data_IF_819586514152
#
_entry.id   IF_819586514152
#
_cell.length_a   1.000
_cell.length_b   1.000
_cell.length_c   1.000
_cell.angle_alpha   90.00
_cell.angle_beta   90.00
_cell.angle_gamma   90.00
#
_symmetry.space_group_name_H-M   'P 1'
#
loop_
_entity.id
_entity.type
_entity.pdbx_description
1 polymer ?
#
# COMPACT_ATOMS: atom_id res chain seq x y z
N UNK A 1 2.23 -4.76 35.40
CA UNK A 1 1.66 -4.78 34.11
C UNK A 1 0.68 -3.22 34.90
N UNK A 2 0.27 -2.87 33.53
CA UNK A 2 -0.52 -1.45 34.00
C UNK A 2 -1.71 -1.79 34.31
N UNK A 3 -2.66 -1.39 35.36
CA UNK A 3 -3.92 -1.72 36.24
C UNK A 3 -4.78 -1.74 35.17
N UNK A 4 -5.07 -1.34 34.13
CA UNK A 4 -5.97 -1.33 33.03
C UNK A 4 -6.00 -2.85 32.46
N UNK A 5 -7.44 -3.38 31.99
CA UNK A 5 -7.49 -4.93 31.14
C UNK A 5 -7.60 -5.93 32.22
N UNK A 6 -7.55 -5.75 33.91
CA UNK A 6 -7.37 -6.59 34.98
C UNK A 6 -8.86 -7.57 34.62
N UNK A 7 -10.12 -6.83 35.03
CA UNK A 7 -11.44 -7.48 34.57
C UNK A 7 -11.87 -7.48 32.99
N UNK A 8 -12.50 -8.80 33.05
CA UNK A 8 -13.60 -8.80 32.10
C UNK A 8 -14.30 -7.73 31.41
N UNK A 9 -14.48 -7.55 30.31
CA UNK A 9 -15.92 -6.61 30.07
C UNK A 9 -16.57 -7.19 29.27
N UNK A 10 -17.67 -6.21 29.79
CA UNK A 10 -19.05 -6.99 29.21
C UNK A 10 -19.98 -6.53 27.38
N UNK A 11 -19.15 -5.63 26.73
CA UNK A 11 -19.20 -5.24 25.53
C UNK A 11 -17.55 -5.22 24.79
N UNK A 12 -17.57 -5.33 23.78
CA UNK A 12 -16.66 -4.94 22.97
C UNK A 12 -16.59 -3.49 22.66
N UNK A 13 -17.63 -2.60 23.37
CA UNK A 13 -17.61 -1.03 22.73
C UNK A 13 -16.83 -0.97 23.57
N UNK A 14 -16.95 -1.51 25.26
CA UNK A 14 -16.23 -1.86 26.17
C UNK A 14 -14.32 -1.33 25.98
N UNK A 15 -14.12 -2.16 25.01
CA UNK A 15 -12.70 -2.23 24.75
C UNK A 15 -12.23 -0.89 23.88
N UNK A 16 -13.07 -0.38 23.42
CA UNK A 16 -13.34 1.31 22.45
C UNK A 16 -12.15 2.39 23.77
N UNK A 17 -11.00 2.27 23.08
CA UNK A 17 -10.12 3.67 23.73
C UNK A 17 -8.69 2.69 24.65
N UNK A 18 -8.17 3.63 25.57
CA UNK A 18 -7.07 3.52 26.39
C UNK A 18 -5.67 2.12 25.43
N UNK A 19 -5.75 2.44 24.26
CA UNK A 19 -5.09 2.11 23.51
C UNK A 19 -3.23 2.36 24.00
N UNK A 20 -2.34 1.26 23.45
CA UNK A 20 -1.38 1.40 23.47
C UNK A 20 -0.39 2.99 23.05
N UNK A 21 0.82 3.30 23.69
CA UNK A 21 1.64 3.97 22.99
C UNK A 21 3.24 3.39 22.86
N UNK A 22 3.48 3.67 21.92
CA UNK A 22 5.14 2.85 21.68
C UNK A 22 6.10 3.74 21.55
N UNK A 23 6.93 3.62 22.02
CA UNK A 23 8.53 4.09 21.50
C UNK A 23 8.73 3.88 20.36
N UNK A 24 8.66 4.32 18.97
CA UNK A 24 9.38 4.30 17.82
C UNK A 24 10.93 4.13 17.93
N UNK A 25 11.89 3.09 17.49
CA UNK A 25 13.50 2.67 17.47
C UNK A 25 13.94 2.90 16.23
N UNK A 26 13.50 1.76 15.28
CA UNK A 26 14.60 1.67 14.45
C UNK A 26 14.18 2.71 13.29
N UNK A 27 12.97 3.14 12.83
CA UNK A 27 12.32 3.73 11.93
C UNK A 27 12.97 5.19 12.32
N UNK A 28 12.99 5.39 13.73
CA UNK A 28 13.99 6.89 13.70
C UNK A 28 14.66 7.75 13.32
N UNK A 29 15.74 6.90 12.43
CA UNK A 29 17.42 7.16 11.73
C UNK A 29 18.08 7.86 12.86
N UNK A 30 18.46 7.22 13.74
CA UNK A 30 18.99 7.83 14.98
C UNK A 30 18.69 9.46 15.53
N UNK A 31 17.34 10.06 15.27
CA UNK A 31 17.00 10.87 16.02
C UNK A 31 16.89 10.97 17.25
N UNK A 32 17.67 12.11 17.94
CA UNK A 32 17.63 12.37 19.46
C UNK A 32 16.66 12.76 20.24
N UNK A 33 15.44 13.05 19.59
CA UNK A 33 14.33 13.32 19.70
C UNK A 33 13.39 12.14 19.73
N UNK A 34 12.89 11.65 20.90
CA UNK A 34 12.35 10.28 21.09
C UNK A 34 10.76 10.45 20.57
N UNK A 35 10.18 9.98 19.47
CA UNK A 35 9.22 9.59 18.61
C UNK A 35 8.62 8.21 19.32
N UNK A 36 6.45 9.19 19.92
CA UNK A 36 6.18 7.69 20.38
C UNK A 36 4.69 7.83 19.17
N UNK A 37 3.92 6.32 19.44
CA UNK A 37 3.11 6.34 18.21
C UNK A 37 1.94 5.69 19.21
N UNK A 38 0.61 6.40 19.32
CA UNK A 38 -0.76 6.32 19.78
C UNK A 38 -1.23 5.06 18.74
N UNK A 39 -1.59 3.47 19.38
CA UNK A 39 -1.94 2.35 18.48
C UNK A 39 -3.38 2.56 18.20
N UNK A 40 -3.78 3.33 17.20
CA UNK A 40 -5.73 3.73 17.69
C UNK A 40 -6.13 2.01 17.04
N UNK A 41 -5.61 1.59 15.79
CA UNK A 41 -5.69 0.29 15.28
C UNK A 41 -6.22 -0.78 16.05
N UNK A 42 -5.78 -0.81 17.33
CA UNK A 42 -5.81 -1.88 18.46
C UNK A 42 -7.43 -1.34 19.07
N UNK A 43 -8.15 -0.68 19.01
CA UNK A 43 -9.54 -1.08 19.00
C UNK A 43 -10.29 -1.96 18.37
N UNK A 44 -11.45 -2.29 18.72
CA UNK A 44 -12.37 -3.40 18.34
C UNK A 44 -12.10 -3.50 17.02
N UNK A 45 -13.00 -2.65 16.09
CA UNK A 45 -13.31 -2.38 15.13
C UNK A 45 -11.63 -1.76 14.19
N UNK A 46 -10.34 -1.94 14.46
CA UNK A 46 -9.42 -1.93 13.98
C UNK A 46 -9.27 -0.58 13.36
N UNK A 47 -10.11 1.00 14.24
CA UNK A 47 -9.64 2.23 13.59
C UNK A 47 -9.16 2.78 15.14
N UNK A 48 -9.28 4.00 15.02
CA UNK A 48 -9.32 5.14 15.46
C UNK A 48 -10.96 5.94 15.40
N UNK A 49 -11.48 5.54 14.43
CA UNK A 49 -12.76 5.66 14.27
C UNK A 49 -13.49 4.98 15.25
N UNK A 50 -13.59 4.15 15.32
CA UNK A 50 -14.29 3.25 16.58
C UNK A 50 -15.05 4.25 17.67
N UNK A 51 -14.28 4.86 18.38
CA UNK A 51 -14.25 6.28 19.40
C UNK A 51 -15.20 6.91 18.60
N UNK A 52 -15.53 7.88 17.46
CA UNK A 52 -15.80 8.60 16.87
C UNK A 52 -17.58 7.84 16.93
N UNK A 53 -17.66 6.40 16.25
CA UNK A 53 -18.36 5.80 15.56
C UNK A 53 -19.71 5.83 16.91
N UNK A 54 -19.36 5.42 18.19
CA UNK A 54 -20.16 5.53 19.31
C UNK A 54 -20.48 6.39 20.11
N UNK A 55 -19.57 7.31 19.55
CA UNK A 55 -19.78 8.47 20.52
C UNK A 55 -20.53 9.49 19.23
N UNK A 56 -20.95 9.57 18.20
CA UNK A 56 -21.80 10.18 17.66
C UNK A 56 -23.26 9.34 17.78
N UNK A 57 -23.35 8.54 17.95
CA UNK A 57 -24.53 7.39 18.51
C UNK A 57 -25.09 8.03 19.68
N UNK A 58 -24.18 7.63 20.68
CA UNK A 58 -24.51 8.14 22.40
C UNK A 58 -24.85 9.77 22.01
N UNK A 59 -24.21 10.19 21.40
CA UNK A 59 -24.84 11.95 21.45
C UNK A 59 -26.32 12.17 20.71
N UNK A 60 -26.51 11.05 19.68
CA UNK A 60 -27.73 11.21 19.52
C UNK A 60 -29.01 11.06 20.32
N UNK A 61 -28.36 9.66 21.13
CA UNK A 61 -29.20 9.14 22.17
C UNK A 61 -29.40 10.10 23.03
N UNK A 62 -28.67 11.13 23.64
CA UNK A 62 -28.47 11.87 24.81
C UNK A 62 -29.60 13.45 24.43
N UNK A 63 -30.03 13.52 23.06
CA UNK A 63 -30.34 14.68 22.31
C UNK A 63 -31.66 13.93 22.16
N UNK A 64 -31.87 13.22 22.06
CA UNK A 64 -33.50 12.23 21.87
C UNK A 64 -33.62 12.24 20.52
N UNK A 65 -32.56 12.21 19.60
CA UNK A 65 -32.76 12.09 18.33
C UNK A 65 -33.04 10.69 17.73
N UNK A 66 -31.99 10.31 18.44
CA UNK A 66 -31.86 8.68 17.80
C UNK A 66 -32.81 7.82 18.65
N UNK A 67 -33.82 7.37 18.40
CA UNK A 67 -34.84 6.11 19.64
C UNK A 67 -34.29 5.03 19.46
N UNK A 68 -34.88 4.22 20.60
CA UNK A 68 -34.60 2.67 20.15
C UNK A 68 -35.10 2.13 19.21
N UNK A 69 -34.24 1.15 18.04
CA UNK A 69 -34.69 0.86 17.05
C UNK A 69 -34.94 1.99 15.93
N UNK A 70 -34.04 2.78 15.88
CA UNK A 70 -33.85 4.03 14.65
C UNK A 70 -33.00 3.83 14.26
N UNK A 71 -32.34 5.10 13.28
CA UNK A 71 -31.40 4.55 12.03
C UNK A 71 -30.68 5.03 11.70
N UNK A 72 -29.25 4.74 11.78
CA UNK A 72 -27.91 5.51 11.88
C UNK A 72 -27.26 5.80 10.18
N UNK A 73 -27.35 7.10 9.70
CA UNK A 73 -27.07 7.04 8.34
C UNK A 73 -25.63 7.99 7.90
N UNK A 74 -24.80 7.62 7.05
CA UNK A 74 -23.25 7.80 6.93
C UNK A 74 -22.95 7.77 6.01
N UNK A 75 -22.78 8.81 5.56
CA UNK A 75 -21.63 8.80 3.75
C UNK A 75 -20.26 8.36 3.85
N UNK A 76 -19.67 6.99 3.92
CA UNK A 76 -18.74 6.42 4.22
C UNK A 76 -18.53 5.19 3.53
N UNK A 77 -17.36 5.28 3.03
CA UNK A 77 -17.35 3.84 2.65
C UNK A 77 -15.97 3.14 4.05
N UNK A 78 -15.74 3.92 4.40
CA UNK A 78 -14.26 4.02 5.28
C UNK A 78 -14.44 2.90 7.12
N UNK A 79 -13.34 3.65 7.48
CA UNK A 79 -13.39 3.17 8.97
C UNK A 79 -14.61 3.93 9.74
N UNK A 80 -14.95 5.01 9.52
CA UNK A 80 -16.37 5.65 10.37
C UNK A 80 -17.41 4.75 9.94
N UNK A 81 -17.76 4.06 9.01
CA UNK A 81 -18.99 3.59 8.80
C UNK A 81 -18.43 2.08 8.83
N UNK A 82 -17.42 1.33 9.50
CA UNK A 82 -17.63 0.09 10.30
C UNK A 82 -17.60 0.26 11.77
N UNK A 83 -17.40 1.48 12.36
CA UNK A 83 -17.38 2.06 13.63
C UNK A 83 -18.88 2.34 13.81
N UNK A 84 -19.35 3.07 13.14
CA UNK A 84 -20.95 3.03 13.50
C UNK A 84 -21.72 1.90 13.61
N UNK A 85 -21.67 0.97 11.99
CA UNK A 85 -21.73 -0.54 11.81
C UNK A 85 -21.89 -1.46 13.00
N UNK A 86 -20.98 -1.63 13.59
CA UNK A 86 -20.45 -2.23 15.04
C UNK A 86 -21.46 -1.89 16.40
N UNK A 87 -20.81 -0.32 16.24
CA UNK A 87 -22.20 0.06 17.61
C UNK A 87 -23.50 0.11 17.19
N UNK A 88 -24.13 0.17 16.21
CA UNK A 88 -25.66 0.08 15.52
C UNK A 88 -25.77 -1.32 16.01
N UNK A 89 -25.06 -2.46 15.53
CA UNK A 89 -25.47 -3.38 15.72
C UNK A 89 -25.70 -4.27 17.11
N UNK A 90 -24.67 -3.79 18.17
CA UNK A 90 -24.53 -3.77 19.25
C UNK A 90 -25.31 -3.03 20.32
N UNK A 91 -26.28 -1.56 19.89
CA UNK A 91 -27.49 -0.90 20.42
C UNK A 91 -28.47 -1.16 20.30
N UNK A 92 -28.64 -1.61 19.06
CA UNK A 92 -30.11 -2.31 18.35
C UNK A 92 -30.55 -1.83 17.10
N UNK A 93 -29.49 -0.39 16.94
CA UNK A 93 -30.17 0.58 15.32
C UNK A 93 -29.58 -0.09 14.41
N UNK A 94 -30.45 0.03 13.38
CA UNK A 94 -30.19 0.10 12.15
C UNK A 94 -29.13 0.94 11.56
N UNK A 95 -28.12 0.29 10.74
CA UNK A 95 -27.10 1.05 9.95
C UNK A 95 -27.26 1.41 8.42
N UNK A 96 -27.15 3.07 7.78
CA UNK A 96 -27.14 2.73 6.56
C UNK A 96 -25.94 3.27 6.42
N UNK A 97 -25.30 2.62 5.14
CA UNK A 97 -23.57 3.34 4.73
C UNK A 97 -24.19 4.12 2.92
N UNK A 98 -24.05 4.95 2.89
CA UNK A 98 -23.84 5.49 1.22
C UNK A 98 -22.36 5.54 0.77
N UNK A 99 -21.79 5.26 -0.15
CA UNK A 99 -20.86 5.03 -0.80
C UNK A 99 -20.35 4.81 -2.34
N UNK A 100 -19.36 5.87 -2.64
CA UNK A 100 -19.25 5.73 -4.19
C UNK A 100 -19.10 4.39 -4.61
N UNK A 101 -19.52 3.95 -5.98
CA UNK A 101 -19.11 2.62 -6.76
C UNK A 101 -16.95 2.39 -7.05
N UNK A 102 -16.60 3.37 -7.19
CA UNK A 102 -15.48 3.02 -6.80
C UNK A 102 -14.53 2.53 -5.93
N UNK A 103 -15.34 2.59 -4.47
CA UNK A 103 -14.76 1.73 -3.45
C UNK A 103 -14.81 0.54 -3.17
N UNK A 104 -14.32 -0.18 -3.14
CA UNK A 104 -13.48 -1.53 -2.90
C UNK A 104 -14.88 -2.76 -2.75
N UNK A 105 -14.54 -3.64 -3.45
CA UNK A 105 -15.49 -4.63 -2.82
C UNK A 105 -15.86 -5.62 -1.24
N UNK A 106 -14.22 -5.36 -1.16
CA UNK A 106 -13.94 -5.70 0.44
C UNK A 106 -14.75 -4.80 1.20
N UNK A 107 -14.75 -3.30 1.53
CA UNK A 107 -14.73 -2.47 2.70
C UNK A 107 -16.15 -2.68 2.37
N UNK A 108 -17.22 -3.07 0.76
CA UNK A 108 -18.85 -3.04 1.04
C UNK A 108 -19.08 -4.47 1.90
N UNK A 109 -18.60 -5.42 1.87
CA UNK A 109 -18.66 -6.81 2.26
C UNK A 109 -18.40 -6.76 3.59
N UNK A 110 -17.23 -5.97 4.27
CA UNK A 110 -16.96 -5.87 5.75
C UNK A 110 -18.04 -5.01 6.31
N UNK A 111 -18.48 -4.06 5.77
CA UNK A 111 -19.87 -3.43 6.14
C UNK A 111 -21.20 -4.55 6.23
N UNK A 112 -21.47 -5.03 5.20
CA UNK A 112 -22.60 -6.23 5.12
C UNK A 112 -22.41 -6.86 6.76
N UNK A 113 -20.88 -7.29 6.52
CA UNK A 113 -21.03 -8.23 7.52
C UNK A 113 -20.95 -8.25 9.30
N UNK A 114 -20.95 -6.90 9.49
CA UNK A 114 -21.28 -5.90 10.57
C UNK A 114 -22.47 -5.39 10.33
N UNK A 115 -23.68 -5.62 9.52
CA UNK A 115 -24.53 -5.78 9.52
C UNK A 115 -25.40 -4.58 9.23
N UNK A 116 -24.72 -3.61 8.53
CA UNK A 116 -24.71 -2.21 7.92
C UNK A 116 -25.62 -2.44 6.54
N UNK A 117 -26.15 -2.01 6.21
CA UNK A 117 -26.90 -1.67 4.77
C UNK A 117 -26.17 -0.83 4.05
N UNK A 118 -25.50 -1.37 2.88
CA UNK A 118 -24.75 -0.47 1.85
C UNK A 118 -25.54 0.08 0.27
N UNK A 119 -25.67 1.43 0.66
CA UNK A 119 -26.21 2.15 -1.21
C UNK A 119 -24.64 2.81 -1.87
N UNK A 120 -24.84 1.73 -2.76
CA UNK A 120 -23.50 2.33 -3.87
C UNK A 120 -24.32 3.40 -4.80
N UNK A 121 -23.12 4.31 -4.91
CA UNK A 121 -24.21 5.27 -5.66
C UNK A 121 -22.68 6.11 -6.98
N UNK A 122 -23.36 6.24 -8.36
CA UNK A 122 -22.43 6.95 -8.69
C UNK A 122 -21.14 7.41 -8.57
N UNK A 123 -19.94 7.35 -8.96
CA UNK A 123 -18.54 8.39 -8.77
C UNK A 123 -18.87 9.08 -9.57
N UNK A 124 -18.87 9.43 -10.58
CA UNK A 124 -18.84 10.43 -11.58
C UNK A 124 -19.92 11.73 -11.50
N UNK A 125 -20.15 11.90 -10.66
CA UNK A 125 -21.55 13.11 -10.47
C UNK A 125 -20.85 14.15 -9.50
N UNK A 126 -20.60 15.73 -9.74
CA UNK A 126 -20.44 16.49 -8.91
C UNK A 126 -21.14 16.42 -7.49
N UNK A 127 -20.97 17.12 -6.39
CA UNK A 127 -21.16 17.16 -5.09
C UNK A 127 -21.98 17.72 -4.62
N UNK A 128 -22.88 18.44 -5.43
CA UNK A 128 -24.69 18.86 -5.41
C UNK A 128 -25.38 17.88 -6.26
N UNK A 129 -25.19 17.33 -6.66
CA UNK A 129 -25.95 15.87 -7.64
C UNK A 129 -27.09 14.98 -6.77
N UNK A 130 -28.59 14.77 -6.58
CA UNK A 130 -29.05 13.96 -6.16
C UNK A 130 -28.50 12.62 -5.68
N UNK A 131 -28.01 12.33 -6.80
CA UNK A 131 -26.83 10.78 -6.46
C UNK A 131 -25.15 10.81 -6.05
N UNK A 132 -24.73 12.01 -5.57
CA UNK A 132 -23.86 12.06 -4.59
C UNK A 132 -23.93 11.74 -3.63
N UNK A 133 -22.75 10.46 -2.97
CA UNK A 133 -23.15 9.77 -1.99
C UNK A 133 -23.41 10.34 -0.81
N UNK A 134 -23.09 11.91 -0.79
CA UNK A 134 -23.63 12.17 0.97
C UNK A 134 -25.01 12.98 0.37
N UNK A 135 -25.58 13.38 -0.56
CA UNK A 135 -26.71 13.56 -1.57
C UNK A 135 -27.46 12.51 -0.90
N UNK A 136 -27.16 11.64 -1.22
CA UNK A 136 -28.41 10.73 -0.71
C UNK A 136 -27.88 10.09 0.50
N UNK A 137 -27.42 10.15 1.19
CA UNK A 137 -27.19 9.97 2.83
C UNK A 137 -28.18 11.15 3.57
N UNK A 138 -27.89 12.35 2.91
CA UNK A 138 -29.24 13.15 3.18
C UNK A 138 -30.94 13.16 3.04
N UNK A 139 -30.68 12.79 1.62
CA UNK A 139 -31.84 12.25 1.03
C UNK A 139 -32.83 10.53 2.11
N UNK A 140 -32.03 9.65 2.27
CA UNK A 140 -32.24 8.36 3.31
C UNK A 140 -32.68 9.23 4.16
N UNK A 141 -31.80 9.98 5.23
CA UNK A 141 -32.10 10.10 6.75
C UNK A 141 -33.37 11.14 6.76
N UNK A 142 -33.62 11.97 5.78
CA UNK A 142 -34.66 13.12 5.76
C UNK A 142 -36.26 12.02 5.61
N UNK A 143 -36.10 10.80 4.20
CA UNK A 143 -36.64 10.08 4.30
C UNK A 143 -37.41 8.79 5.40
N UNK A 144 -36.22 8.45 6.15
CA UNK A 144 -36.35 7.56 7.23
C UNK A 144 -36.83 8.53 8.50
N UNK A 145 -38.02 7.85 8.78
CA UNK A 145 -38.74 8.13 10.02
C UNK A 145 -37.61 7.70 11.00
N UNK A 146 -37.46 8.88 12.09
CA UNK A 146 -36.12 8.19 13.02
C UNK A 146 -34.76 7.67 12.91
N UNK A 147 -34.84 8.50 11.61
CA UNK A 147 -32.79 8.34 11.04
C UNK A 147 -32.47 9.16 11.66
N UNK A 148 -30.97 9.51 12.25
CA UNK A 148 -30.26 10.61 12.27
C UNK A 148 -29.25 10.26 11.09
N UNK A 149 -28.47 11.67 10.74
CA UNK A 149 -27.15 11.40 9.98
C UNK A 149 -25.91 11.21 11.27
N UNK A 150 -24.94 10.17 11.08
CA UNK A 150 -23.78 11.13 11.73
C UNK A 150 -23.53 11.80 12.04
N UNK A 151 -23.01 12.28 10.60
CA UNK A 151 -22.28 13.83 9.94
C UNK A 151 -21.00 13.70 10.10
N UNK A 152 -20.09 13.12 10.29
CA UNK A 152 -18.71 12.83 11.02
C UNK A 152 -17.19 14.29 11.28
N UNK A 153 -18.21 15.56 9.76
CA UNK A 153 -17.42 16.31 9.28
C UNK A 153 -17.67 17.49 10.03
N UNK A 154 -19.04 17.40 10.49
CA UNK A 154 -19.51 18.75 11.19
C UNK A 154 -20.31 18.33 12.53
N UNK A 155 -20.00 16.79 12.73
CA UNK A 155 -20.70 16.31 14.68
C UNK A 155 -20.06 16.87 15.50
N UNK A 156 -20.02 17.69 16.47
CA UNK A 156 -18.76 17.70 17.53
C UNK A 156 -18.60 16.71 18.33
N UNK A 157 -19.22 15.71 18.48
CA UNK A 157 -19.29 14.20 19.79
C UNK A 157 -17.73 14.06 18.63
N UNK A 158 -17.41 14.17 17.53
CA UNK A 158 -15.93 13.66 16.56
C UNK A 158 -14.96 14.26 17.92
N UNK A 159 -14.90 15.82 18.04
CA UNK A 159 -13.51 16.50 18.10
C UNK A 159 -14.13 15.98 19.78
N UNK A 160 -15.05 16.26 20.35
CA UNK A 160 -15.60 15.83 21.78
C UNK A 160 -14.73 14.75 22.68
N UNK A 161 -15.07 13.10 21.69
CA UNK A 161 -14.43 12.18 22.16
C UNK A 161 -12.99 12.15 22.44
N UNK A 162 -12.05 12.50 21.74
CA UNK A 162 -10.71 12.97 21.74
C UNK A 162 -10.70 13.76 22.00
N UNK A 163 -10.83 14.71 22.70
CA UNK A 163 -11.06 15.67 23.64
C UNK A 163 -10.74 14.93 24.88
N UNK A 164 -11.88 13.87 25.18
CA UNK A 164 -12.94 13.32 26.37
C UNK A 164 -11.38 11.75 26.70
N UNK A 165 -11.36 11.45 25.75
CA UNK A 165 -10.83 10.49 25.86
C UNK A 165 -9.11 9.96 25.20
N UNK A 166 -8.99 10.32 23.72
CA UNK A 166 -7.36 9.70 23.17
C UNK A 166 -6.75 11.22 23.53
N UNK A 167 -6.95 12.34 24.12
CA UNK A 167 -6.04 13.55 24.62
C UNK A 167 -5.66 13.36 25.91
N UNK A 168 -6.60 13.04 26.86
CA UNK A 168 -6.37 12.42 28.40
C UNK A 168 -5.71 11.14 28.30
N UNK A 169 -5.42 10.32 27.39
CA UNK A 169 -4.88 9.07 27.22
C UNK A 169 -3.22 9.38 27.21
N UNK A 170 -3.00 10.19 26.21
CA UNK A 170 -1.87 11.13 25.81
C UNK A 170 -0.92 10.98 26.88
N UNK A 171 -2.18 12.38 27.39
CA UNK A 171 -1.73 13.04 28.68
C UNK A 171 -1.25 12.03 29.78
N UNK A 172 -1.73 11.53 30.38
CA UNK A 172 -1.54 10.25 31.59
C UNK A 172 -0.37 9.13 30.88
N UNK A 173 -0.13 8.51 29.54
CA UNK A 173 0.58 7.85 29.09
C UNK A 173 2.20 8.26 28.88
N UNK A 174 1.81 9.97 28.29
CA UNK A 174 3.29 10.62 28.62
C UNK A 174 3.77 11.13 30.03
N UNK A 175 2.76 10.74 31.02
CA UNK A 175 3.14 11.31 32.62
C UNK A 175 3.50 12.69 32.03
N UNK A 176 2.28 13.35 31.70
CA UNK A 176 2.60 15.03 31.05
C UNK A 176 3.59 15.26 30.56
N UNK A 177 4.05 14.57 30.04
CA UNK A 177 5.72 14.92 29.20
C UNK A 177 5.78 15.58 28.01
N UNK A 178 4.43 15.01 26.96
CA UNK A 178 4.07 15.36 25.84
C UNK A 178 4.88 16.70 25.42
N UNK A 179 5.44 16.68 24.02
CA UNK A 179 5.86 18.49 23.93
C UNK A 179 4.91 18.95 22.31
N UNK A 180 5.24 17.87 21.75
CA UNK A 180 4.73 17.72 20.20
C UNK A 180 3.21 16.59 20.26
N UNK A 181 2.19 17.43 19.21
CA UNK A 181 1.07 15.98 18.86
C UNK A 181 1.21 16.66 17.59
N UNK A 182 1.28 15.17 16.98
CA UNK A 182 1.45 15.46 15.00
C UNK A 182 0.44 14.60 14.69
N UNK A 183 -0.52 15.09 14.00
CA UNK A 183 -1.76 14.52 13.54
C UNK A 183 -1.86 15.16 11.66
N UNK A 184 -2.83 14.14 10.95
CA UNK A 184 -3.13 14.65 10.10
C UNK A 184 -4.37 14.66 10.23
N UNK A 185 -5.25 15.59 9.15
CA UNK A 185 -6.85 16.24 9.25
C UNK A 185 -7.07 15.19 8.20
N UNK A 186 -8.49 14.12 8.31
CA UNK A 186 -9.30 14.15 7.66
C UNK A 186 -10.55 14.88 7.71
N UNK A 187 -11.30 14.43 8.91
CA UNK A 187 -12.25 15.51 9.49
C UNK A 187 -12.01 15.92 10.06
N UNK A 188 -10.69 16.32 11.36
CA UNK A 188 -10.40 17.22 11.61
C UNK A 188 -10.43 16.61 12.94
N UNK A 189 -11.59 16.23 13.81
CA UNK A 189 -11.80 15.96 14.74
C UNK A 189 -11.12 15.66 15.77
N UNK A 190 -9.76 14.56 15.56
CA UNK A 190 -8.84 14.20 16.66
C UNK A 190 -8.15 15.22 16.28
N UNK A 191 -7.47 15.70 15.77
CA UNK A 191 -6.24 16.96 15.99
C UNK A 191 -6.95 18.04 16.31
N UNK A 192 -8.22 18.36 16.19
CA UNK A 192 -8.93 19.28 17.47
C UNK A 192 -9.03 19.33 18.33
N UNK A 193 -9.49 17.60 18.85
CA UNK A 193 -9.91 17.64 20.28
C UNK A 193 -8.55 16.67 21.29
N UNK A 194 -7.82 16.80 20.17
CA UNK A 194 -6.56 15.97 20.83
C UNK A 194 -5.69 17.91 21.42
N UNK A 195 -6.03 18.25 20.58
CA UNK A 195 -4.81 19.80 20.76
C UNK A 195 -5.95 20.38 21.66
N UNK A 196 -7.15 20.77 21.61
CA UNK A 196 -7.76 21.62 22.78
C UNK A 196 -7.38 21.23 24.00
N UNK A 197 -7.38 19.77 24.28
CA UNK A 197 -7.05 18.64 25.51
C UNK A 197 -5.81 19.32 25.89
N UNK A 198 -4.53 19.33 25.25
CA UNK A 198 -3.39 19.18 25.09
C UNK A 198 -2.57 20.10 26.12
N UNK A 199 -3.64 21.55 25.00
CA UNK A 199 -3.40 23.12 25.51
C UNK A 199 -3.89 23.12 26.71
N UNK A 200 -4.98 22.95 26.57
CA UNK A 200 -5.78 23.13 28.32
C UNK A 200 -4.61 22.64 29.08
N UNK A 201 -3.87 21.60 29.40
CA UNK A 201 -2.92 20.80 30.29
C UNK A 201 -1.69 21.57 30.30
N UNK A 202 -1.15 22.00 29.04
CA UNK A 202 0.00 22.78 28.88
C UNK A 202 -0.12 23.63 27.43
N UNK A 203 -0.30 24.65 27.62
CA UNK A 203 -0.30 25.24 26.14
C UNK A 203 0.99 25.61 25.71
N UNK A 204 1.99 25.58 26.36
CA UNK A 204 3.45 25.00 25.41
C UNK A 204 3.13 23.80 24.81
N UNK A 205 2.22 22.46 24.56
CA UNK A 205 2.52 21.76 23.88
C UNK A 205 2.08 22.04 22.15
N UNK A 206 2.82 21.85 21.71
CA UNK A 206 2.70 22.30 20.04
C UNK A 206 1.69 21.19 19.33
N UNK A 207 0.92 21.39 18.78
CA UNK A 207 0.19 21.32 17.72
C UNK A 207 0.25 21.05 16.22
N UNK A 208 0.78 19.69 15.37
CA UNK A 208 1.37 19.86 14.14
C UNK A 208 0.53 19.13 13.14
N UNK A 209 -0.35 19.65 12.10
CA UNK A 209 -0.57 19.16 10.94
C UNK A 209 0.18 18.69 9.90
N UNK A 210 -0.07 17.31 9.82
CA UNK A 210 0.64 17.21 8.25
C UNK A 210 -0.55 16.69 7.26
N UNK A 211 -0.45 16.95 5.99
CA UNK A 211 -1.01 16.70 5.16
C UNK A 211 -0.32 16.27 3.96
N UNK A 212 -1.68 15.26 3.18
CA UNK A 212 -0.98 14.78 1.58
C UNK A 212 -0.91 15.68 0.90
N UNK A 213 0.01 16.07 -0.05
CA UNK A 213 0.08 16.75 -0.97
C UNK A 213 -1.59 16.31 -2.19
N UNK A 214 -1.60 17.67 -2.44
CA UNK A 214 -3.47 17.91 -3.08
C UNK A 214 -4.14 18.07 -2.28
N UNK A 215 -4.09 17.82 -0.85
CA UNK A 215 -5.11 18.68 -0.04
C UNK A 215 -4.97 20.09 -0.07
N UNK A 216 -6.34 20.68 0.34
CA UNK A 216 -6.23 22.00 0.35
C UNK A 216 -6.32 22.41 1.94
N UNK A 217 -5.94 21.61 3.13
CA UNK A 217 -5.82 22.34 4.43
C UNK A 217 -5.02 22.52 4.95
N UNK A 218 -3.91 22.24 4.45
CA UNK A 218 -2.81 22.94 5.10
C UNK A 218 -2.04 24.20 3.61
N UNK A 219 -2.55 24.41 2.66
CA UNK A 219 -2.53 25.54 2.03
C UNK A 219 -3.01 26.36 2.53
N UNK A 220 -4.17 26.43 2.71
CA UNK A 220 -5.50 27.18 3.36
C UNK A 220 -5.00 27.87 4.93
N UNK A 221 -4.44 26.68 5.80
CA UNK A 221 -3.94 26.90 7.31
C UNK A 221 -2.53 28.50 6.69
N UNK A 222 -2.15 27.96 6.05
CA UNK A 222 -0.88 28.49 5.38
C UNK A 222 -0.25 29.84 4.95
N UNK A 223 -1.84 30.15 4.31
CA UNK A 223 -1.90 31.16 3.10
C UNK A 223 -2.69 32.31 3.41
N UNK A 224 -4.38 30.98 4.05
CA UNK A 224 -5.68 31.20 4.38
C UNK A 224 -6.44 31.47 2.61
N UNK A 225 -5.99 31.21 1.59
CA UNK A 225 -6.35 30.79 0.31
C UNK A 225 -6.53 29.73 0.36
N UNK A 226 -8.34 29.57 -0.32
CA UNK A 226 -8.74 27.99 -0.65
C UNK A 226 -8.02 27.17 -1.97
N UNK A 227 -6.92 26.68 -2.23
CA UNK A 227 -6.57 25.88 -3.67
C UNK A 227 -7.50 25.45 -4.06
N UNK A 228 -7.06 24.54 -5.33
CA UNK A 228 -7.71 23.59 -5.90
C UNK A 228 -7.46 22.17 -5.66
N UNK A 229 -8.19 21.40 -5.14
CA UNK A 229 -7.30 19.58 -4.48
C UNK A 229 -6.81 19.69 -5.59
N UNK A 230 -6.19 18.16 -5.53
CA UNK A 230 -5.63 17.59 -6.43
C UNK A 230 -5.89 15.89 -6.06
N UNK A 231 -5.86 15.22 -6.66
CA UNK A 231 -6.14 13.55 -6.46
C UNK A 231 -4.85 13.09 -5.63
N UNK A 232 -5.07 12.25 -4.63
CA UNK A 232 -3.75 11.51 -4.19
C UNK A 232 -4.27 10.38 -3.98
N UNK A 233 -3.01 9.30 -3.42
CA UNK A 233 -3.71 7.64 -3.10
C UNK A 233 -3.54 7.51 -1.54
N UNK A 234 -2.54 7.84 -1.26
CA UNK A 234 -3.01 8.08 0.92
C UNK A 234 -4.57 7.96 1.31
N UNK A 235 -5.09 6.75 2.01
CA UNK A 235 -6.49 7.52 2.21
C UNK A 235 -6.96 7.82 3.81
N UNK A 236 -7.96 8.52 4.25
CA UNK A 236 -8.55 8.32 5.28
C UNK A 236 -8.16 10.03 6.24
N UNK A 237 -6.84 10.86 5.66
CA UNK A 237 -6.57 11.92 5.47
C UNK A 237 -6.49 13.06 4.45
N UNK A 238 -6.30 14.36 4.74
CA UNK A 238 -6.56 15.40 3.98
C UNK A 238 -8.29 15.36 3.30
N UNK A 239 -8.37 16.76 2.71
CA UNK A 239 -9.63 16.96 2.13
C UNK A 239 -9.65 18.03 1.22
N UNK A 240 -10.92 18.28 0.42
CA UNK A 240 -11.14 18.84 -0.94
C UNK A 240 -12.08 19.97 0.04
N UNK A 241 -12.32 19.89 1.39
CA UNK A 241 -12.99 21.32 1.84
C UNK A 241 -12.51 21.30 3.39
N UNK A 242 -12.84 22.55 4.17
CA UNK A 242 -12.28 22.57 5.65
C UNK A 242 -13.76 21.78 5.91
N UNK A 243 -13.40 20.82 7.04
CA UNK A 243 -14.24 20.44 7.75
C UNK A 243 -15.15 21.48 9.17
N UNK A 244 -15.97 21.04 9.33
CA UNK A 244 -16.48 21.87 10.74
C UNK A 244 -15.88 21.58 11.92
N UNK A 245 -15.20 20.21 11.88
CA UNK A 245 -14.58 19.82 13.20
C UNK A 245 -13.25 20.09 12.88
N UNK A 246 -12.92 20.87 12.26
CA UNK A 246 -11.14 20.82 11.71
C UNK A 246 -11.18 22.46 13.04
N UNK A 247 -10.68 22.83 14.16
CA UNK A 247 -10.56 23.81 14.83
C UNK A 247 -9.01 24.31 14.63
N UNK A 248 -8.93 25.16 13.59
CA UNK A 248 -7.13 25.49 13.04
C UNK A 248 -6.43 26.53 13.74
N UNK A 249 -7.57 27.19 15.21
CA UNK A 249 -6.56 28.06 15.92
C UNK A 249 -5.96 27.61 17.13
N UNK A 250 -6.38 25.78 17.19
CA UNK A 250 -5.77 24.76 17.83
C UNK A 250 -4.19 24.55 17.41
N UNK A 251 -4.39 24.33 15.75
CA UNK A 251 -2.83 23.77 15.15
C UNK A 251 -1.68 25.13 15.22
N UNK A 252 -0.28 24.83 15.60
CA UNK A 252 0.33 25.73 15.35
C UNK A 252 1.31 25.69 14.43
N UNK A 253 1.54 24.75 13.56
CA UNK A 253 2.29 24.44 12.05
C UNK A 253 1.42 23.18 11.20
N UNK A 254 1.44 23.49 9.93
CA UNK A 254 0.86 22.59 9.21
C UNK A 254 2.05 22.51 7.84
N UNK A 255 2.18 20.96 7.77
CA UNK A 255 3.66 20.63 6.98
C UNK A 255 2.80 19.72 6.05
N UNK A 256 2.93 19.91 4.22
CA UNK A 256 2.76 19.29 2.89
C UNK A 256 3.75 18.21 3.18
N UNK A 257 3.45 17.08 2.43
CA UNK A 257 3.71 15.52 2.55
C UNK A 257 3.47 14.88 1.28
N UNK A 258 4.45 13.95 0.15
CA UNK A 258 3.69 13.45 -0.66
C UNK A 258 3.59 12.11 -0.16
N UNK A 259 2.38 11.33 -1.02
CA UNK A 259 2.40 10.19 -1.51
C UNK A 259 3.81 9.02 -0.92
N UNK A 260 4.40 9.12 -1.72
CA UNK A 260 6.00 8.41 -1.65
C UNK A 260 6.17 8.34 -0.01
N UNK A 261 6.21 9.73 0.83
CA UNK A 261 6.64 9.46 2.06
C UNK A 261 5.94 8.48 2.76
N UNK A 262 4.64 8.59 3.12
CA UNK A 262 3.33 7.96 3.16
C UNK A 262 3.68 6.42 3.39
N UNK A 263 3.70 5.88 1.88
CA UNK A 263 4.00 4.37 1.49
C UNK A 263 4.78 4.35 1.97
N UNK A 264 6.24 4.73 1.94
CA UNK A 264 7.53 4.56 2.20
C UNK A 264 8.01 3.92 3.68
N UNK A 265 7.02 5.36 4.85
CA UNK A 265 7.56 4.95 6.00
C UNK A 265 6.40 4.08 6.35
N UNK A 266 5.23 4.03 5.95
CA UNK A 266 4.53 2.74 6.40
C UNK A 266 4.56 1.19 6.20
N UNK A 267 5.40 0.86 4.94
CA UNK A 267 6.47 -0.30 5.00
C UNK A 267 7.09 -0.71 5.82
N UNK A 268 8.18 0.49 6.63
CA UNK A 268 9.33 0.49 7.01
C UNK A 268 8.55 0.53 8.19
N UNK A 269 7.56 0.79 8.95
CA UNK A 269 7.27 0.71 10.18
C UNK A 269 6.84 -1.08 10.50
N UNK A 270 6.50 -1.47 9.25
CA UNK A 270 6.07 -2.74 8.99
C UNK A 270 7.08 -3.69 9.17
N UNK A 271 8.56 -3.67 8.59
CA UNK A 271 9.51 -4.17 8.62
C UNK A 271 10.16 -4.17 9.38
N UNK A 272 10.68 -2.96 10.43
CA UNK A 272 11.57 -2.38 11.25
C UNK A 272 11.01 -2.06 12.58
N UNK A 273 9.87 -1.96 12.91
CA UNK A 273 9.42 -2.15 13.85
C UNK A 273 7.76 -2.94 14.35
N UNK A 274 7.83 -3.99 13.90
CA UNK A 274 6.98 -4.81 13.23
C UNK A 274 5.64 -4.28 13.62
N UNK A 275 5.22 -2.54 13.36
CA UNK A 275 4.09 -2.59 13.31
C UNK A 275 3.35 -2.18 11.96
N UNK A 276 2.22 -3.00 11.54
CA UNK A 276 1.58 -2.96 10.48
C UNK A 276 0.75 -2.16 10.55
N UNK A 277 0.57 -0.88 9.81
CA UNK A 277 -0.25 0.02 9.62
C UNK A 277 -0.64 0.47 8.54
N UNK A 278 -1.78 1.56 8.10
CA UNK A 278 -1.78 1.76 7.04
C UNK A 278 -1.15 3.14 6.82
N UNK A 279 -1.34 3.75 5.81
CA UNK A 279 -0.42 4.64 5.11
C UNK A 279 -0.83 6.24 5.14
N UNK A 280 -1.54 6.59 5.93
CA UNK A 280 -1.66 7.83 6.89
C UNK A 280 -1.08 7.72 7.59
N UNK A 281 -0.97 6.65 8.78
CA UNK A 281 0.14 6.22 10.21
C UNK A 281 1.36 6.85 9.10
N UNK A 282 1.77 6.38 7.73
CA UNK A 282 3.06 6.59 7.20
C UNK A 282 3.88 8.03 7.15
N UNK A 283 2.61 8.71 6.93
CA UNK A 283 2.68 9.69 6.59
C UNK A 283 2.90 11.00 7.89
N UNK A 284 1.82 10.51 8.63
CA UNK A 284 2.44 11.58 10.10
C UNK A 284 3.14 11.16 10.96
N UNK A 285 3.96 9.74 10.75
CA UNK A 285 5.25 9.18 11.25
C UNK A 285 6.47 9.77 10.83
N UNK A 286 6.30 9.86 9.31
CA UNK A 286 7.22 10.88 8.45
C UNK A 286 7.55 11.55 8.86
N UNK A 287 6.38 12.83 8.86
CA UNK A 287 6.48 14.04 9.22
C UNK A 287 6.66 14.13 10.94
N UNK A 288 6.32 13.26 11.50
CA UNK A 288 6.80 13.23 13.39
C UNK A 288 8.07 13.32 13.35
N UNK A 289 8.77 12.02 12.37
CA UNK A 289 10.33 11.59 12.87
C UNK A 289 11.31 12.89 11.81
N UNK A 290 10.68 13.91 11.15
CA UNK A 290 11.20 15.12 10.33
C UNK A 290 11.06 16.42 11.18
N UNK A 291 10.34 16.54 11.99
CA UNK A 291 9.98 17.57 13.26
C UNK A 291 11.06 17.01 14.53
N UNK A 292 10.99 15.49 14.61
CA UNK A 292 11.99 15.37 15.61
C UNK A 292 13.75 15.65 15.38
N UNK A 293 13.95 15.06 14.16
CA UNK A 293 14.86 15.45 13.69
C UNK A 293 15.37 17.21 13.20
N UNK A 294 14.21 17.91 13.62
CA UNK A 294 14.49 19.51 13.26
C UNK A 294 14.70 20.19 15.03
N UNK A 295 14.20 18.90 16.15
CA UNK A 295 14.14 19.05 17.78
C UNK A 295 15.13 19.38 17.71
N UNK A 296 15.97 18.37 17.86
CA UNK A 296 16.96 17.54 18.20
C UNK A 296 17.39 17.91 20.31
N UNK A 297 16.44 17.61 20.73
CA UNK A 297 16.15 17.59 22.03
C UNK A 297 15.49 16.26 22.51
N UNK A 298 16.79 15.49 23.15
CA UNK A 298 16.58 14.03 24.01
C UNK A 298 15.35 14.36 24.76
N UNK A 299 15.01 15.10 25.29
CA UNK A 299 14.05 15.47 26.36
C UNK A 299 13.06 15.85 25.92
N UNK A 300 12.88 16.60 24.84
CA UNK A 300 11.50 16.36 24.13
C UNK A 300 10.30 15.17 23.72
N UNK A 301 9.67 15.18 23.76
CA UNK A 301 8.21 13.83 23.50
C UNK A 301 7.30 14.38 22.49
N UNK A 302 7.55 13.43 21.24
CA UNK A 302 6.89 13.47 20.00
C UNK A 302 5.72 12.28 19.98
N UNK A 303 4.43 12.51 19.74
CA UNK A 303 3.53 11.69 19.78
C UNK A 303 3.16 11.95 18.44
N UNK A 304 2.78 10.49 17.53
CA UNK A 304 1.70 10.73 16.49
C UNK A 304 0.70 9.37 16.63
N UNK A 305 0.25 9.15 16.11
CA UNK A 305 -0.85 8.17 15.62
C UNK A 305 -0.48 7.22 14.53
N UNK A 306 -0.95 5.72 14.66
CA UNK A 306 -1.60 4.90 14.02
C UNK A 306 -2.60 4.64 13.88
N UNK A 307 -3.56 5.25 12.85
CA UNK A 307 -5.03 5.38 12.96
C UNK A 307 -5.56 4.23 12.58
N UNK A 308 -4.96 2.91 12.28
CA UNK A 308 -5.74 1.60 11.90
C UNK A 308 -4.58 0.90 10.90
N UNK A 309 -5.12 -0.68 10.98
CA UNK A 309 -4.31 -1.88 10.50
C UNK A 309 -3.65 -1.90 8.54
N UNK A 310 -2.94 -2.22 8.28
CA UNK A 310 -2.41 -1.88 7.05
C UNK A 310 -2.87 -2.91 6.54
N UNK A 311 -3.54 -3.99 6.59
CA UNK A 311 -4.37 -5.43 6.37
C UNK A 311 -5.68 -4.85 5.48
N UNK A 312 -5.87 -3.49 5.45
CA UNK A 312 -6.76 -2.94 4.93
C UNK A 312 -6.12 -2.39 3.41
N UNK A 313 -5.10 -2.30 3.11
CA UNK A 313 -4.21 -2.44 2.01
C UNK A 313 -3.16 -2.63 1.38
N UNK A 314 -3.50 -4.17 1.70
CA UNK A 314 -2.37 -5.47 1.10
C UNK A 314 -2.44 -5.29 -0.69
N UNK A 315 -3.35 -4.91 -0.77
CA UNK A 315 -3.71 -5.36 -2.33
C UNK A 315 -2.92 -3.38 -3.04
N UNK A 316 -2.41 -2.76 -2.32
CA UNK A 316 -2.35 -1.40 -2.32
C UNK A 316 -0.86 -1.37 -2.09
N UNK A 317 -0.10 -0.36 -0.88
CA UNK A 317 1.08 0.12 -0.18
C UNK A 317 1.72 -1.19 -0.29
N UNK A 318 0.97 -2.18 0.19
CA UNK A 318 1.98 -3.60 0.67
C UNK A 318 2.10 -4.70 -0.63
N UNK A 319 1.76 -4.02 -1.70
CA UNK A 319 2.02 -4.58 -3.34
C UNK A 319 2.35 -4.21 -3.91
N UNK A 320 3.76 -4.40 -4.19
CA UNK A 320 4.90 -4.18 -4.71
C UNK A 320 4.52 -3.81 -6.89
N UNK A 321 3.78 -5.06 -7.29
CA UNK A 321 3.40 -4.25 -8.29
C UNK A 321 2.05 -2.96 -8.07
N UNK A 322 1.59 -2.80 -7.44
CA UNK A 322 0.96 -1.32 -7.36
C UNK A 322 1.66 -0.32 -7.00
N UNK A 323 2.89 -0.52 -6.01
CA UNK A 323 3.62 0.33 -5.66
C UNK A 323 4.83 0.73 -7.11
N UNK A 324 4.69 0.16 -7.73
CA UNK A 324 5.22 0.34 -9.56
C UNK A 324 4.54 0.76 -10.23
N UNK A 325 3.10 0.45 -10.38
CA UNK A 325 2.17 1.15 -11.23
C UNK A 325 2.21 2.58 -11.19
N UNK A 326 1.96 2.63 -9.30
CA UNK A 326 1.91 4.22 -8.87
C UNK A 326 3.51 5.27 -9.18
N UNK A 327 4.39 4.85 -8.97
CA UNK A 327 5.67 5.61 -9.25
C UNK A 327 6.15 5.25 -7.73
N UNK A 328 6.05 4.36 -6.77
CA UNK A 328 6.30 4.79 -5.56
C UNK A 328 7.74 3.82 -5.53
N UNK A 329 7.56 2.76 -6.15
CA UNK A 329 8.98 1.97 -5.87
C UNK A 329 9.69 2.02 -7.06
N UNK A 330 10.74 2.01 -7.56
CA UNK A 330 11.59 1.95 -8.99
C UNK A 330 11.37 0.48 -9.36
N UNK A 331 10.78 1.05 -10.62
CA UNK A 331 10.45 -0.51 -11.55
C UNK A 331 12.27 -0.82 -11.92
N UNK A 332 12.15 -1.85 -11.28
CA UNK A 332 13.45 -2.66 -11.70
C UNK A 332 13.98 -2.40 -12.79
N UNK A 333 15.14 -2.09 -13.46
CA UNK A 333 15.48 -2.33 -14.45
C UNK A 333 15.52 -3.33 -15.22
N UNK A 334 14.50 -4.10 -15.75
CA UNK A 334 14.04 -5.58 -16.39
C UNK A 334 15.48 -5.59 -17.44
N UNK A 335 16.39 -6.79 -17.22
CA UNK A 335 17.12 -7.04 -18.15
C UNK A 335 16.20 -7.72 -18.62
N UNK A 336 16.30 -6.89 -20.66
CA UNK A 336 15.46 -8.06 -21.13
C UNK A 336 16.66 -8.98 -22.09
N UNK A 337 16.09 -9.81 -22.91
CA UNK A 337 16.64 -11.08 -23.19
C UNK A 337 17.45 -10.24 -25.08
N UNK A 338 17.53 -9.23 -24.92
CA UNK A 338 18.18 -8.20 -25.76
C UNK A 338 19.33 -7.41 -25.38
N UNK A 339 19.20 -7.13 -23.80
CA UNK A 339 20.02 -6.75 -23.09
C UNK A 339 21.10 -7.78 -22.48
N UNK A 340 20.50 -9.03 -22.34
CA UNK A 340 21.72 -10.23 -22.06
C UNK A 340 22.24 -10.81 -23.44
N UNK A 341 22.11 -10.38 -24.39
CA UNK A 341 22.63 -10.72 -25.93
C UNK A 341 24.05 -9.75 -25.77
N UNK A 342 23.26 -8.09 -26.02
CA UNK A 342 24.09 -7.30 -25.88
C UNK A 342 25.47 -6.89 -24.84
N UNK A 343 24.99 -7.64 -23.61
CA UNK A 343 26.46 -7.60 -22.77
C UNK A 343 27.35 -8.97 -23.01
N UNK A 344 27.37 -9.88 -24.11
CA UNK A 344 28.02 -10.72 -24.75
C UNK A 344 29.30 -10.64 -25.24
N UNK A 345 30.29 -9.71 -24.71
CA UNK A 345 31.37 -8.82 -25.22
C UNK A 345 32.63 -10.63 -25.69
N UNK A 346 31.83 -10.51 -27.26
CA UNK A 346 32.79 -11.49 -27.57
C UNK A 346 33.26 -11.19 -29.07
N UNK A 347 33.96 -11.59 -29.79
CA UNK A 347 34.52 -11.48 -31.29
C UNK A 347 33.28 -12.84 -32.36
N UNK A 348 32.95 -13.21 -30.99
CA UNK A 348 32.01 -14.57 -32.13
C UNK A 348 30.63 -13.96 -32.71
N UNK A 349 30.60 -14.47 -33.94
CA UNK A 349 29.05 -14.13 -34.39
C UNK A 349 27.82 -14.14 -33.29
N UNK A 350 27.16 -13.27 -33.52
CA UNK A 350 26.02 -13.21 -32.40
C UNK A 350 25.16 -14.61 -32.14
N UNK A 351 25.12 -15.42 -33.28
CA UNK A 351 24.24 -16.88 -33.85
C UNK A 351 25.14 -17.87 -34.56
N UNK A 352 25.63 -19.06 -34.47
CA UNK A 352 25.80 -19.78 -34.79
C UNK A 352 25.02 -21.57 -34.82
N UNK A 353 25.16 -21.25 -36.32
CA UNK A 353 23.90 -22.30 -36.37
C UNK A 353 24.32 -23.32 -37.19
N UNK A 354 24.09 -24.34 -37.54
CA UNK A 354 23.92 -25.42 -38.76
C UNK A 354 22.60 -26.04 -39.62
N UNK A 355 22.50 -26.34 -40.58
CA UNK A 355 21.93 -27.12 -41.24
C UNK A 355 21.41 -28.56 -40.91
N UNK A 356 20.06 -28.87 -41.13
CA UNK A 356 20.20 -29.91 -40.94
C UNK A 356 21.02 -30.91 -41.75
N UNK A 357 21.23 -30.92 -42.67
CA UNK A 357 22.38 -32.17 -43.50
C UNK A 357 23.49 -31.66 -43.56
N UNK A 358 24.11 -30.93 -42.52
CA UNK A 358 25.74 -30.85 -42.01
C UNK A 358 25.58 -32.18 -41.36
N UNK A 359 27.05 -32.42 -41.44
CA UNK A 359 27.97 -33.31 -40.91
C UNK A 359 27.95 -33.69 -39.25
N UNK A 360 27.73 -34.48 -38.27
CA UNK A 360 27.51 -34.70 -37.01
C UNK A 360 29.42 -33.97 -37.11
N UNK A 361 30.27 -34.57 -37.88
CA UNK A 361 31.88 -33.61 -38.15
C UNK A 361 32.37 -32.19 -38.15
N UNK A 362 30.95 -32.07 -38.73
CA UNK A 362 31.10 -30.78 -39.03
C UNK A 362 30.43 -29.85 -37.51
N UNK A 363 29.43 -30.27 -37.05
CA UNK A 363 28.93 -29.54 -36.03
C UNK A 363 29.84 -29.85 -34.68
N UNK A 364 30.28 -30.98 -34.48
CA UNK A 364 31.01 -31.00 -33.49
C UNK A 364 32.30 -29.91 -33.55
N UNK A 365 32.72 -29.68 -34.98
CA UNK A 365 34.17 -29.32 -35.12
C UNK A 365 33.63 -27.48 -34.49
N UNK A 366 32.54 -27.52 -35.16
CA UNK A 366 31.86 -25.45 -35.32
C UNK A 366 31.71 -25.60 -33.68
N UNK A 367 31.15 -26.33 -32.97
CA UNK A 367 31.02 -26.62 -31.33
C UNK A 367 32.64 -26.22 -30.59
N UNK A 368 33.90 -26.92 -31.24
CA UNK A 368 35.11 -26.66 -30.42
C UNK A 368 35.53 -25.61 -31.12
N UNK A 369 35.42 -25.29 -32.53
CA UNK A 369 36.24 -23.61 -32.66
C UNK A 369 35.37 -22.53 -32.60
N UNK A 370 34.33 -23.03 -31.69
CA UNK A 370 33.72 -21.57 -31.15
C UNK A 370 33.10 -21.50 -29.97
N UNK A 371 34.07 -22.60 -29.14
CA UNK A 371 33.83 -22.86 -27.68
C UNK A 371 32.31 -22.69 -27.07
N UNK A 372 31.60 -23.39 -28.09
CA UNK A 372 30.01 -23.15 -27.24
C UNK A 372 29.42 -24.98 -26.81
N UNK A 373 29.03 -24.98 -26.22
CA UNK A 373 27.99 -26.40 -25.82
C UNK A 373 27.05 -27.13 -26.64
N UNK A 374 26.37 -26.01 -27.58
CA UNK A 374 25.16 -26.27 -28.05
C UNK A 374 25.27 -25.99 -29.96
N UNK A 375 24.45 -26.06 -30.43
CA UNK A 375 24.08 -25.26 -31.76
C UNK A 375 22.74 -25.55 -32.15
N UNK A 376 21.81 -24.55 -32.31
CA UNK A 376 20.52 -24.36 -33.43
C UNK A 376 20.80 -25.04 -34.81
N UNK A 377 20.01 -26.18 -34.65
CA UNK A 377 19.83 -26.23 -36.55
C UNK A 377 18.58 -25.91 -37.25
N UNK A 378 18.66 -25.38 -38.48
CA UNK A 378 17.85 -24.08 -38.49
C UNK A 378 17.61 -24.39 -40.10
N UNK A 379 16.65 -24.08 -40.45
CA UNK A 379 16.07 -24.52 -42.08
C UNK A 379 15.74 -23.30 -42.48
N UNK A 380 15.29 -22.70 -43.83
CA UNK A 380 14.82 -21.61 -44.26
C UNK A 380 14.44 -20.51 -42.97
N UNK A 381 15.28 -20.38 -42.11
CA UNK A 381 15.42 -18.92 -41.39
C UNK A 381 14.46 -19.32 -39.85
N UNK A 382 13.99 -20.23 -39.50
CA UNK A 382 13.44 -20.91 -38.51
C UNK A 382 13.97 -22.02 -37.94
N UNK A 383 14.03 -22.35 -36.37
CA UNK A 383 14.94 -23.12 -35.57
C UNK A 383 13.94 -24.63 -35.66
N UNK A 384 14.54 -25.46 -36.53
CA UNK A 384 13.81 -27.16 -37.11
C UNK A 384 14.59 -28.12 -35.32
N UNK A 385 15.36 -27.98 -34.66
CA UNK A 385 15.97 -29.29 -34.08
C UNK A 385 17.09 -27.64 -33.51
N UNK A 386 18.08 -29.14 -32.47
CA UNK A 386 19.14 -29.19 -31.46
C UNK A 386 19.65 -29.86 -31.56
N UNK A 387 21.08 -29.23 -31.54
CA UNK A 387 21.89 -30.27 -30.92
C UNK A 387 23.14 -29.80 -29.97
N UNK A 388 23.73 -30.50 -28.88
CA UNK A 388 24.02 -30.34 -27.70
C UNK A 388 25.95 -31.45 -27.98
N UNK A 389 26.72 -30.53 -27.64
CA UNK A 389 28.17 -31.24 -27.37
C UNK A 389 27.92 -32.54 -26.53
N UNK A 390 27.75 -32.44 -25.52
CA UNK A 390 27.33 -33.77 -24.64
C UNK A 390 26.69 -35.06 -25.26
N UNK A 391 25.51 -34.60 -26.30
CA UNK A 391 24.45 -35.64 -27.00
C UNK A 391 25.81 -36.02 -28.05
N UNK A 392 26.31 -35.34 -29.19
CA UNK A 392 26.75 -35.64 -30.10
C UNK A 392 28.19 -36.70 -29.42
N UNK A 393 28.59 -36.24 -28.71
CA UNK A 393 29.97 -37.08 -28.12
C UNK A 393 29.44 -38.54 -27.75
N UNK A 394 28.58 -38.40 -27.05
CA UNK A 394 27.71 -39.78 -26.49
C UNK A 394 27.51 -40.89 -27.58
N UNK A 395 26.85 -39.98 -28.31
CA UNK A 395 26.30 -41.14 -29.41
C UNK A 395 27.88 -41.43 -30.46
N UNK A 396 28.73 -40.78 -30.43
CA UNK A 396 29.79 -41.24 -31.28
C UNK A 396 30.45 -41.76 -30.62
N UNK A 397 30.94 -41.78 -29.71
CA UNK A 397 31.66 -43.14 -28.55
C UNK A 397 30.80 -44.48 -28.99
N UNK A 398 29.77 -44.39 -29.01
CA UNK A 398 29.04 -45.59 -29.40
C UNK A 398 28.93 -46.08 -30.68
N UNK A 399 29.04 -44.92 -31.69
CA UNK A 399 29.06 -45.39 -33.12
C UNK A 399 30.10 -44.19 -33.70
N UNK A 400 31.14 -44.50 -34.24
CA UNK A 400 32.11 -43.62 -34.80
C UNK A 400 31.36 -43.48 -36.47
N UNK A 401 30.43 -44.26 -36.85
CA UNK A 401 29.90 -43.96 -38.28
C UNK A 401 29.06 -42.92 -38.53
N UNK A 402 28.38 -42.60 -37.08
CA UNK A 402 27.58 -41.66 -37.33
C UNK A 402 28.59 -40.09 -37.58
N UNK A 403 29.76 -39.91 -37.17
CA UNK A 403 30.75 -38.49 -37.72
C UNK A 403 29.86 -37.93 -39.02
N UNK A 404 29.94 -38.93 -40.35
CA UNK A 404 29.60 -38.82 -41.31
C UNK A 404 27.93 -38.57 -41.87
N UNK A 405 27.17 -38.91 -40.86
CA UNK A 405 25.56 -38.80 -40.93
C UNK A 405 25.07 -37.31 -40.76
N UNK A 406 24.09 -36.67 -41.48
CA UNK A 406 23.18 -35.59 -41.29
C UNK A 406 22.75 -35.71 -39.59
N UNK A 407 22.90 -34.19 -39.07
CA UNK A 407 22.91 -33.47 -37.67
C UNK A 407 20.89 -34.24 -37.73
N UNK A 408 20.34 -33.99 -38.36
CA UNK A 408 18.67 -34.56 -38.56
C UNK A 408 18.35 -35.72 -38.41
N UNK A 409 19.67 -36.86 -38.44
CA UNK A 409 19.66 -38.02 -37.74
C UNK A 409 19.48 -38.08 -36.64
N UNK A 410 20.23 -37.62 -35.11
CA UNK A 410 19.90 -37.49 -34.22
C UNK A 410 20.12 -36.48 -33.26
N UNK A 411 19.37 -35.02 -33.93
CA UNK A 411 19.07 -33.52 -33.18
C UNK A 411 17.87 -34.08 -32.02
N UNK A 412 18.11 -32.98 -31.42
CA UNK A 412 16.80 -33.24 -30.55
C UNK A 412 15.99 -31.84 -30.49
N UNK A 413 14.37 -31.56 -30.14
CA UNK A 413 13.88 -30.75 -30.50
C UNK A 413 14.42 -29.21 -30.36
N UNK A 414 13.66 -28.21 -31.29
CA UNK A 414 14.56 -27.00 -31.53
C UNK A 414 14.02 -26.37 -30.06
N UNK A 415 15.09 -25.82 -29.69
CA UNK A 415 15.05 -24.29 -28.85
C UNK A 415 13.96 -23.58 -28.91
N UNK A 416 13.21 -23.07 -27.80
CA UNK A 416 12.46 -22.39 -27.38
C UNK A 416 12.69 -20.71 -27.84
N UNK A 417 12.03 -20.53 -29.08
CA UNK A 417 11.89 -18.99 -30.01
C UNK A 417 11.24 -17.92 -28.79
N UNK A 418 11.52 -17.17 -28.47
CA UNK A 418 11.14 -15.61 -27.72
C UNK A 418 11.32 -14.26 -28.33
N UNK A 419 10.83 -13.50 -28.28
CA UNK A 419 10.85 -11.90 -29.02
C UNK A 419 12.03 -10.96 -27.83
N UNK A 420 12.85 -10.59 -28.23
CA UNK A 420 13.80 -9.37 -28.14
C UNK A 420 13.70 -8.76 -26.52
N UNK A 421 12.15 -8.31 -26.64
CA UNK A 421 11.68 -7.47 -25.49
C UNK A 421 11.56 -8.43 -24.12
N UNK A 422 11.15 -9.66 -24.40
CA UNK A 422 11.11 -10.58 -23.37
C UNK A 422 11.91 -10.61 -21.78
N UNK A 423 11.15 -10.03 -20.93
CA UNK A 423 12.12 -10.25 -19.24
C UNK A 423 12.43 -11.19 -18.93
N UNK A 424 13.84 -11.17 -18.56
CA UNK A 424 14.93 -11.93 -18.33
C UNK A 424 14.53 -12.93 -17.05
N UNK A 425 13.59 -12.44 -16.10
CA UNK A 425 12.84 -13.60 -15.28
C UNK A 425 11.94 -14.74 -16.23
N UNK A 426 11.27 -14.07 -17.28
CA UNK A 426 10.47 -14.97 -18.14
C UNK A 426 11.30 -16.01 -18.89
N UNK A 427 12.77 -15.61 -19.33
CA UNK A 427 13.75 -16.17 -19.92
C UNK A 427 13.75 -17.41 -19.28
N UNK A 428 14.21 -16.78 -17.81
CA UNK A 428 14.61 -18.21 -16.83
C UNK A 428 13.32 -18.81 -16.76
N UNK A 429 12.33 -18.84 -16.62
CA UNK A 429 11.77 -19.40 -16.59
C UNK A 429 11.41 -21.00 -17.64
N UNK A 430 11.72 -20.81 -19.19
CA UNK A 430 12.22 -21.26 -19.97
C UNK A 430 13.48 -22.02 -20.15
N UNK A 431 14.55 -21.27 -19.49
CA UNK A 431 15.91 -22.33 -18.91
C UNK A 431 15.67 -23.46 -17.82
N UNK A 432 15.48 -24.82 -18.17
CA UNK A 432 15.02 -25.62 -17.61
C UNK A 432 16.46 -26.81 -18.02
N UNK A 433 15.79 -27.97 -17.46
CA UNK A 433 17.17 -29.16 -17.29
C UNK A 433 17.71 -29.39 -18.75
N UNK A 434 15.98 -29.65 -19.33
CA UNK A 434 15.88 -30.19 -20.63
C UNK A 434 15.29 -29.21 -21.82
N UNK A 435 15.90 -27.50 -21.28
CA UNK A 435 16.03 -26.65 -22.22
C UNK A 435 17.20 -25.38 -21.61
N UNK A 436 18.13 -26.20 -22.53
CA UNK A 436 19.55 -25.32 -22.01
C UNK A 436 19.66 -23.78 -22.69
N UNK A 437 19.01 -23.81 -23.77
CA UNK A 437 19.12 -22.01 -24.47
C UNK A 437 17.65 -22.08 -24.87
N UNK A 438 17.66 -20.51 -25.27
CA UNK A 438 16.58 -19.83 -25.49
C UNK A 438 16.68 -19.18 -27.12
N UNK A 439 16.55 -19.41 -28.24
CA UNK A 439 16.88 -18.53 -29.27
C UNK A 439 15.61 -17.13 -29.32
N UNK A 440 16.41 -15.98 -29.32
CA UNK A 440 15.72 -14.74 -29.76
C UNK A 440 15.25 -14.61 -31.03
N UNK A 441 14.58 -13.94 -30.78
CA UNK A 441 13.73 -13.19 -32.39
C UNK A 441 13.78 -11.36 -32.14
N UNK A 442 14.11 -11.20 -32.95
CA UNK A 442 13.27 -9.24 -33.51
C UNK A 442 13.15 -9.84 -35.00
N UNK A 443 11.98 -9.04 -34.84
CA UNK A 443 11.33 -8.75 -36.69
C UNK A 443 11.21 -9.85 -36.77
N UNK A 444 10.95 -11.13 -36.25
CA UNK A 444 10.76 -12.23 -37.11
C UNK A 444 12.21 -12.86 -37.43
N UNK A 445 13.34 -12.46 -37.28
CA UNK A 445 14.54 -13.02 -37.59
C UNK A 445 15.01 -13.50 -36.58
N UNK A 446 15.56 -14.92 -36.20
CA UNK A 446 16.68 -15.03 -35.36
C UNK A 446 18.04 -14.10 -35.00
N UNK A 447 18.29 -13.40 -33.88
CA UNK A 447 18.96 -12.41 -33.90
C UNK A 447 20.03 -12.87 -32.65
N UNK A 448 19.92 -13.81 -32.08
CA UNK A 448 20.45 -14.31 -30.90
C UNK A 448 20.26 -15.59 -30.25
N UNK A 449 21.02 -16.09 -29.54
CA UNK A 449 20.53 -17.04 -28.46
C UNK A 449 21.10 -17.03 -26.77
N UNK A 450 20.07 -16.75 -25.85
CA UNK A 450 20.27 -16.48 -24.06
C UNK A 450 20.55 -18.16 -23.54
N UNK A 451 21.96 -18.39 -22.88
CA UNK A 451 21.56 -19.58 -22.14
C UNK A 451 22.14 -19.03 -20.64
N UNK A 452 21.76 -20.41 -19.69
CA UNK A 452 21.56 -20.17 -18.25
C UNK A 452 23.13 -19.91 -18.41
N UNK A 453 24.08 -19.94 -19.14
CA UNK A 453 25.55 -18.92 -17.87
C UNK A 453 25.19 -17.45 -18.23
N UNK A 454 24.69 -16.83 -19.56
CA UNK A 454 24.48 -15.87 -19.50
C UNK A 454 23.03 -15.13 -18.83
N UNK A 455 22.50 -15.64 -17.99
CA UNK A 455 21.10 -15.23 -16.62
C UNK A 455 21.85 -14.91 -15.55
N UNK A 456 22.89 -16.40 -15.57
CA UNK A 456 23.72 -16.69 -14.20
C UNK A 456 24.50 -15.43 -14.54
N UNK A 457 25.72 -15.06 -15.53
CA UNK A 457 26.31 -13.69 -15.47
C UNK A 457 25.64 -12.60 -15.24
N UNK A 458 24.78 -12.52 -15.89
CA UNK A 458 23.18 -10.84 -15.57
C UNK A 458 23.42 -10.84 -14.08
N UNK A 459 22.94 -12.30 -13.45
CA UNK A 459 22.71 -12.01 -11.87
C UNK A 459 23.66 -11.79 -11.13
N UNK A 460 25.36 -11.90 -11.41
CA UNK A 460 26.39 -11.51 -10.89
C UNK A 460 27.41 -10.51 -11.10
N UNK A 461 26.96 -9.93 -12.10
CA UNK A 461 27.99 -8.44 -12.63
C UNK A 461 26.88 -7.44 -11.96
#
# INVERSE_FOLDING_TARGET
MPERHRDPYDSVLDLIGWTPMLRLSSVVDGARTPVYVKLEFMGPGGSIKDRIGIAMIEAAEREGTLKAGGTVVEATGGNTGLALAMAASLKGYRCICTMPDKMSSEKVKLLRAFGAEVVITPTAVPPDHPDHYLQKARAITAATPGAVMADQFYNEANPQIHYETTGREIWEQSGGRVTHFVASAGTGGTITGVGRYLKEKNPAVRIVGIDPEGSITAPFFNTGEVGESTPYKVEGIGNDKIPGTLDLDVVDDYRVLPDQAAFAMARRMTREEGLFAGGSAGLMVHGAIELAKQIDDPNAFVVSLVCDWGERYLSKVYDDEWMRENGFLERSRHTTARDLIDKKISDAPELITVEPGTSIRIALSTITAHDIGQLPVVSDGSCVGSVTETSLMSQVLVDTALLDRPVDSVMAPPFPVIADHVDSEEVRTLLTRGNAACLVSANGQLVGIVTRYDVVRALTA
#
